data_IF_797885052396
#
_entry.id   IF_797885052396
#
_cell.length_a   1.000
_cell.length_b   1.000
_cell.length_c   1.000
_cell.angle_alpha   90.00
_cell.angle_beta   90.00
_cell.angle_gamma   90.00
#
_symmetry.space_group_name_H-M   'P 1'
#
loop_
_entity.id
_entity.type
_entity.pdbx_description
1 polymer ?
#
# COMPACT_ATOMS: atom_id res chain seq x y z
N UNK A 1 -3.49 -5.10 -1.21
CA UNK A 1 -4.29 -4.11 -0.25
C UNK A 1 -2.37 -3.68 0.23
N UNK A 2 -2.06 -2.17 0.35
CA UNK A 2 -1.22 -1.59 0.39
C UNK A 2 -1.10 -0.76 1.14
N UNK A 3 0.22 -0.15 2.20
CA UNK A 3 0.69 1.26 2.39
C UNK A 3 1.05 2.67 1.32
N UNK A 4 0.58 4.14 1.33
CA UNK A 4 0.43 4.83 0.80
C UNK A 4 2.13 5.44 1.06
N UNK A 5 3.41 5.13 0.38
CA UNK A 5 4.38 5.56 1.28
C UNK A 5 4.92 6.83 0.60
N UNK A 6 4.29 7.57 -0.47
CA UNK A 6 4.81 8.48 -1.36
C UNK A 6 3.66 9.18 -1.79
N UNK A 7 3.30 10.55 -1.80
CA UNK A 7 2.42 10.97 -2.90
C UNK A 7 2.76 12.08 -3.77
N UNK A 8 4.01 12.41 -3.53
CA UNK A 8 5.01 13.17 -4.50
C UNK A 8 6.22 12.66 -4.84
N UNK A 9 6.19 12.29 -6.34
CA UNK A 9 7.37 11.50 -6.85
C UNK A 9 8.08 12.06 -7.72
N UNK A 10 8.25 13.72 -8.01
CA UNK A 10 8.60 14.47 -8.84
C UNK A 10 10.60 14.72 -8.49
N UNK A 11 11.17 13.98 -7.47
CA UNK A 11 12.26 13.39 -7.26
C UNK A 11 12.68 12.48 -8.60
N UNK A 12 11.88 11.78 -8.43
CA UNK A 12 12.29 10.55 -9.40
C UNK A 12 11.80 10.88 -10.99
N UNK A 13 11.80 12.37 -11.46
CA UNK A 13 11.42 12.25 -12.46
C UNK A 13 9.79 12.09 -12.85
N UNK A 14 8.73 11.63 -12.54
CA UNK A 14 7.81 10.78 -12.21
C UNK A 14 6.86 12.24 -11.97
N UNK A 15 6.20 12.76 -13.44
CA UNK A 15 5.34 13.43 -13.80
C UNK A 15 3.75 13.06 -13.37
N UNK A 16 2.93 14.02 -12.63
CA UNK A 16 1.10 14.06 -12.37
C UNK A 16 0.99 12.86 -11.93
N UNK A 17 0.12 12.90 -10.95
CA UNK A 17 -0.79 11.74 -10.71
C UNK A 17 -0.72 10.44 -10.44
N UNK A 18 0.89 10.42 -9.92
CA UNK A 18 1.41 8.79 -9.63
C UNK A 18 1.52 8.76 -8.36
N UNK A 19 1.33 7.66 -7.39
CA UNK A 19 1.84 7.83 -6.04
C UNK A 19 2.47 6.15 -5.63
N UNK A 20 3.35 6.23 -5.15
CA UNK A 20 4.08 4.98 -4.63
C UNK A 20 2.96 4.16 -3.23
N UNK A 21 2.93 3.04 -3.55
CA UNK A 21 2.19 2.32 -2.68
C UNK A 21 3.18 0.64 -2.43
N UNK A 22 3.50 0.93 -1.45
CA UNK A 22 4.36 -0.50 -0.56
C UNK A 22 3.09 -1.73 -0.22
N UNK A 23 3.14 -2.50 -1.26
CA UNK A 23 2.62 -3.70 -1.01
C UNK A 23 3.23 -4.82 -0.23
N UNK A 24 2.84 -5.38 1.19
CA UNK A 24 3.60 -6.30 2.17
C UNK A 24 2.27 -7.94 1.48
N UNK A 25 3.64 -8.67 1.54
CA UNK A 25 3.54 -10.45 1.42
C UNK A 25 2.75 -10.72 2.80
N UNK A 26 1.66 -11.22 2.20
CA UNK A 26 0.85 -12.21 3.21
C UNK A 26 2.10 -13.29 3.90
N UNK A 27 2.25 -13.49 5.54
CA UNK A 27 3.48 -14.36 5.61
C UNK A 27 4.46 -13.88 5.58
N UNK A 28 4.90 -13.10 4.98
CA UNK A 28 5.83 -12.90 4.92
C UNK A 28 6.44 -11.12 5.53
N UNK A 29 7.95 -10.45 5.75
CA UNK A 29 8.40 -9.51 6.04
C UNK A 29 8.94 -8.95 4.29
N UNK A 30 8.75 -9.58 3.39
CA UNK A 30 8.95 -8.96 2.12
C UNK A 30 7.78 -8.32 1.71
N UNK A 31 7.95 -7.07 0.77
CA UNK A 31 6.63 -6.43 0.45
C UNK A 31 7.36 -6.04 -1.26
N UNK A 32 6.46 -5.72 -1.88
CA UNK A 32 6.86 -4.68 -3.18
C UNK A 32 6.75 -2.93 -3.48
N UNK A 33 7.03 -2.48 -4.21
CA UNK A 33 6.81 -1.29 -4.27
C UNK A 33 6.19 -0.84 -5.65
N UNK A 34 5.26 -0.29 -5.97
CA UNK A 34 4.29 0.38 -6.84
C UNK A 34 4.47 1.38 -7.15
N UNK A 35 4.75 2.15 -8.33
CA UNK A 35 4.18 3.41 -8.79
C UNK A 35 2.86 3.61 -9.84
N UNK A 36 1.72 3.84 -9.33
CA UNK A 36 0.45 3.44 -9.85
C UNK A 36 -0.60 5.11 -9.67
N UNK A 37 -0.85 5.38 -11.02
CA UNK A 37 -1.77 6.24 -11.13
C UNK A 37 -2.59 6.47 -9.66
N UNK A 38 -2.95 7.79 -8.93
CA UNK A 38 -3.71 7.54 -8.00
C UNK A 38 -5.52 7.73 -8.98
N UNK A 39 -5.93 7.57 -9.90
CA UNK A 39 -7.21 7.16 -10.18
C UNK A 39 -7.80 5.00 -10.09
N UNK A 40 -6.34 4.95 -10.14
CA UNK A 40 -6.45 3.21 -9.70
C UNK A 40 -6.68 3.31 -8.14
N UNK A 41 -7.04 3.81 -7.34
CA UNK A 41 -6.59 3.67 -5.75
C UNK A 41 -7.67 4.08 -4.95
N UNK A 42 -8.24 3.41 -3.98
CA UNK A 42 -9.02 3.25 -3.26
C UNK A 42 -8.74 3.51 -2.03
N UNK A 43 -9.48 5.09 -1.01
CA UNK A 43 -9.02 5.21 0.03
C UNK A 43 -9.51 4.02 0.93
N UNK A 44 -8.88 3.73 2.08
CA UNK A 44 -9.10 2.63 2.98
C UNK A 44 -9.47 3.52 4.50
N UNK A 45 -10.30 3.80 4.89
CA UNK A 45 -10.89 4.17 6.08
C UNK A 45 -10.84 3.08 7.59
N UNK A 46 -9.26 3.08 7.44
CA UNK A 46 -9.17 1.66 8.77
C UNK A 46 -8.12 2.08 9.94
N UNK A 47 -7.82 1.67 10.84
CA UNK A 47 -6.63 1.86 11.55
C UNK A 47 -5.57 1.15 10.38
N UNK A 48 -4.81 1.41 10.45
CA UNK A 48 -3.27 0.96 9.81
C UNK A 48 -2.78 -0.48 10.30
N UNK A 49 -2.71 -0.16 11.96
CA UNK A 49 -2.44 -1.34 12.36
C UNK A 49 -3.27 -2.54 12.19
N UNK A 50 -4.78 -2.49 11.84
CA UNK A 50 -5.78 -3.20 11.96
C UNK A 50 -5.59 -4.30 10.30
N UNK A 51 -5.13 -3.04 9.34
CA UNK A 51 -4.97 -3.48 8.41
C UNK A 51 -3.67 -4.06 8.08
N UNK A 52 -2.61 -3.63 8.59
CA UNK A 52 -1.48 -4.73 8.71
C UNK A 52 -1.34 -6.74 9.23
N UNK A 53 -2.56 -6.19 10.31
CA UNK A 53 -2.58 -7.90 10.55
C UNK A 53 -3.59 -8.41 9.68
N UNK A 54 -4.10 -7.59 9.24
CA UNK A 54 -5.48 -8.06 8.00
C UNK A 54 -4.35 -9.49 6.70
N UNK A 55 -3.61 -7.89 6.39
CA UNK A 55 -2.69 -8.40 5.29
C UNK A 55 -1.55 -9.65 5.92
N UNK A 56 -0.51 -9.25 6.83
CA UNK A 56 0.15 -10.55 7.61
C UNK A 56 -0.93 -11.53 7.67
N UNK A 57 -1.55 -11.50 8.02
CA UNK A 57 -2.72 -13.20 8.45
C UNK A 57 -3.38 -13.34 6.99
N UNK A 58 -3.24 -13.11 6.12
CA UNK A 58 -3.78 -13.40 4.70
C UNK A 58 -5.18 -13.61 4.97
N UNK A 59 -5.63 -12.72 6.45
CA UNK A 59 -7.57 -12.30 6.24
C UNK A 59 -8.34 -13.79 7.24
N UNK A 60 -6.74 -14.25 7.58
CA UNK A 60 -7.37 -15.60 8.43
C UNK A 60 -7.78 -15.91 9.99
N UNK A 61 -6.95 -14.96 10.50
CA UNK A 61 -7.55 -14.21 11.50
C UNK A 61 -9.26 -13.25 11.89
N UNK A 62 -9.25 -13.66 13.26
CA UNK A 62 -10.51 -12.61 13.11
C UNK A 62 -10.34 -11.21 13.91
N UNK A 63 -10.94 -10.31 13.72
CA UNK A 63 -10.43 -9.35 14.07
C UNK A 63 -11.57 -8.63 14.74
#
# INVERSE_FOLDING_TARGET
MGFITQTDLKFLGVEKKKIAVYLPSSYGILGELFIVPTENITPIDANSIDVMKFIVSGGVSKF
#
